data_IF_853127489700
#
_entry.id   IF_853127489700
#
_cell.length_a   1.000
_cell.length_b   1.000
_cell.length_c   1.000
_cell.angle_alpha   90.00
_cell.angle_beta   90.00
_cell.angle_gamma   90.00
#
_symmetry.space_group_name_H-M   'P 1'
#
loop_
_entity.id
_entity.type
_entity.pdbx_description
1 polymer ?
#
# COMPACT_ATOMS: atom_id res chain seq x y z
N UNK A 1 1.81 6.50 -19.65
CA UNK A 1 0.84 7.22 -18.48
C UNK A 1 1.95 7.82 -17.09
N UNK A 2 1.90 8.60 -16.71
CA UNK A 2 2.31 9.60 -15.77
C UNK A 2 1.88 8.79 -14.38
N UNK A 3 2.74 8.44 -13.34
CA UNK A 3 2.40 8.01 -11.99
C UNK A 3 2.10 9.48 -11.09
N UNK A 4 1.03 9.43 -10.48
CA UNK A 4 0.53 10.53 -9.89
C UNK A 4 0.32 10.41 -7.73
N UNK A 5 1.07 10.52 -7.11
CA UNK A 5 1.00 10.06 -5.93
C UNK A 5 0.60 11.66 -4.96
N UNK A 6 -0.60 11.77 -4.23
CA UNK A 6 -1.30 12.17 -3.45
C UNK A 6 -1.00 11.56 -1.84
N UNK A 7 -0.56 12.45 -0.87
CA UNK A 7 -0.22 12.22 0.42
C UNK A 7 -1.54 13.10 1.64
N UNK A 8 -2.07 12.03 2.32
CA UNK A 8 -3.26 12.83 3.05
C UNK A 8 -3.40 11.64 4.18
N UNK A 9 -3.72 12.72 5.22
CA UNK A 9 -3.91 11.50 6.44
C UNK A 9 -5.62 11.48 7.03
N UNK A 10 -6.06 10.81 7.73
CA UNK A 10 -7.18 10.46 8.46
C UNK A 10 -6.93 9.90 9.83
N UNK A 11 -7.14 10.83 10.36
CA UNK A 11 -6.42 10.82 12.11
C UNK A 11 -5.15 10.62 11.95
N UNK A 12 -4.58 9.16 12.99
CA UNK A 12 -3.39 8.21 12.86
C UNK A 12 -2.64 7.46 11.72
N UNK A 13 -3.99 7.33 10.87
CA UNK A 13 -3.65 6.97 9.27
C UNK A 13 -3.37 7.72 8.11
N UNK A 14 -1.70 7.37 7.24
CA UNK A 14 -1.36 7.99 6.21
C UNK A 14 -2.18 7.60 5.13
N UNK A 15 -2.41 8.21 4.47
CA UNK A 15 -3.23 7.38 3.06
C UNK A 15 -2.43 7.94 1.95
N UNK A 16 -2.25 7.09 0.93
CA UNK A 16 -1.40 7.71 -0.33
C UNK A 16 -2.13 6.95 -1.43
N UNK A 17 -2.59 8.18 -2.14
CA UNK A 17 -3.55 8.05 -3.35
C UNK A 17 -2.71 7.79 -4.31
N UNK A 18 -2.44 6.91 -5.27
CA UNK A 18 -1.87 5.97 -6.40
C UNK A 18 -2.65 6.09 -7.29
N UNK A 19 -2.37 6.87 -8.76
CA UNK A 19 -2.95 7.20 -10.00
C UNK A 19 -2.07 6.90 -11.26
N UNK A 20 -2.42 6.21 -11.93
CA UNK A 20 -1.72 5.28 -13.17
C UNK A 20 -1.20 4.45 -13.53
N UNK A 21 -0.10 4.32 -13.60
CA UNK A 21 0.36 2.82 -13.67
C UNK A 21 1.79 2.38 -12.93
N UNK A 22 1.90 1.72 -12.72
CA UNK A 22 3.01 1.00 -11.88
C UNK A 22 3.45 -0.15 -12.64
N UNK A 23 5.00 0.53 -12.86
CA UNK A 23 5.78 0.11 -13.58
C UNK A 23 7.46 -0.04 -13.34
N UNK A 24 8.35 -0.57 -14.27
CA UNK A 24 9.31 -0.20 -13.78
C UNK A 24 10.07 1.14 -13.86
N UNK A 25 9.08 1.65 -14.76
CA UNK A 25 9.81 3.15 -14.73
C UNK A 25 9.27 3.87 -13.59
N UNK A 26 8.01 3.74 -13.05
CA UNK A 26 7.32 3.97 -12.25
C UNK A 26 7.96 4.17 -10.54
N UNK A 27 7.98 2.87 -10.17
CA UNK A 27 8.11 2.10 -8.92
C UNK A 27 9.05 2.97 -8.02
N UNK A 28 10.10 3.99 -8.56
CA UNK A 28 11.28 4.20 -7.57
C UNK A 28 10.20 5.28 -6.71
N UNK A 29 9.24 5.83 -7.59
CA UNK A 29 8.47 7.29 -6.94
C UNK A 29 7.57 6.26 -5.97
N UNK A 30 7.13 5.67 -6.18
CA UNK A 30 5.98 4.57 -5.31
C UNK A 30 7.22 3.95 -3.74
N UNK A 31 8.36 3.74 -4.32
CA UNK A 31 9.01 3.41 -3.45
C UNK A 31 9.05 4.69 -2.09
N UNK A 32 9.66 5.91 -2.80
CA UNK A 32 10.25 6.77 -2.81
C UNK A 32 9.25 7.52 -1.45
N UNK A 33 7.90 7.19 -2.22
CA UNK A 33 6.44 7.75 -1.29
C UNK A 33 6.08 6.73 0.07
N UNK A 34 6.23 5.67 0.00
CA UNK A 34 6.19 4.78 1.25
C UNK A 34 7.42 5.23 1.87
N UNK A 35 8.55 5.07 1.62
CA UNK A 35 9.44 5.27 2.69
C UNK A 35 9.26 6.68 3.69
N UNK A 36 8.96 8.08 2.84
CA UNK A 36 8.56 8.76 3.71
C UNK A 36 7.28 8.52 4.68
N UNK A 37 5.80 8.26 3.89
CA UNK A 37 5.06 7.75 5.06
C UNK A 37 5.05 6.59 6.12
N UNK A 38 6.52 6.21 5.95
CA UNK A 38 6.59 4.54 7.19
C UNK A 38 8.16 5.16 7.85
N UNK A 39 8.23 6.74 7.81
CA UNK A 39 9.98 6.83 7.93
C UNK A 39 9.68 6.74 9.61
N UNK A 40 8.75 6.47 10.65
CA UNK A 40 8.40 6.83 11.94
C UNK A 40 7.79 5.17 12.23
N UNK A 41 8.21 4.73 13.80
CA UNK A 41 8.30 3.75 13.94
C UNK A 41 6.45 3.42 14.22
N UNK A 42 5.77 2.43 14.18
CA UNK A 42 4.26 1.62 13.99
C UNK A 42 3.82 2.94 12.69
N UNK A 43 4.20 3.06 12.17
CA UNK A 43 3.17 3.89 10.72
C UNK A 43 2.27 3.07 10.64
N UNK A 44 0.82 3.45 10.14
CA UNK A 44 0.01 2.80 9.58
C UNK A 44 -0.68 3.50 8.36
N UNK A 45 -0.80 2.81 7.29
CA UNK A 45 -0.70 3.64 5.97
C UNK A 45 -1.78 2.59 4.82
N UNK A 46 -2.36 3.49 4.33
CA UNK A 46 -3.05 3.28 3.41
C UNK A 46 -2.54 3.42 1.77
N UNK A 47 -2.57 2.00 1.42
CA UNK A 47 -1.87 2.84 -0.52
C UNK A 47 -3.07 2.66 -0.97
N UNK A 48 -3.91 3.61 -1.43
CA UNK A 48 -5.43 3.36 -2.36
C UNK A 48 -4.56 3.29 -3.82
N UNK A 49 -5.12 2.59 -4.23
CA UNK A 49 -4.56 2.10 -5.61
C UNK A 49 -6.01 1.96 -6.52
N UNK A 50 -6.95 2.54 -6.45
CA UNK A 50 -8.40 2.06 -7.20
C UNK A 50 -8.14 3.33 -8.94
N UNK A 51 -6.81 4.24 -8.80
CA UNK A 51 -6.80 4.95 -9.05
C UNK A 51 -5.76 4.16 -10.32
N UNK A 52 -5.49 2.94 -9.93
CA UNK A 52 -4.49 2.29 -10.93
C UNK A 52 -4.22 1.50 -11.85
N UNK A 53 -4.03 1.49 -12.95
CA UNK A 53 -4.60 0.91 -14.32
C UNK A 53 -3.94 -0.10 -14.64
N UNK A 54 -2.70 -0.49 -14.15
CA UNK A 54 -2.05 -1.50 -14.44
C UNK A 54 -0.64 -1.52 -13.12
N UNK A 55 -0.37 -2.88 -12.76
CA UNK A 55 0.81 -2.79 -11.65
C UNK A 55 1.64 -4.27 -12.78
N UNK A 56 2.93 -3.85 -12.37
CA UNK A 56 4.23 -5.60 -12.83
C UNK A 56 4.83 -5.72 -11.71
N UNK A 57 5.56 -6.94 -11.93
CA UNK A 57 6.32 -7.73 -10.73
C UNK A 57 6.98 -6.99 -10.20
N UNK A 58 7.96 -5.35 -10.55
CA UNK A 58 8.20 -4.17 -9.66
C UNK A 58 7.69 -4.26 -8.88
N UNK A 59 6.15 -3.68 -9.00
CA UNK A 59 5.25 -2.75 -8.31
C UNK A 59 5.34 -3.81 -7.34
N UNK A 60 5.17 -5.09 -7.45
CA UNK A 60 4.95 -6.18 -6.40
C UNK A 60 5.74 -5.99 -5.13
N UNK A 61 6.97 -6.19 -6.06
CA UNK A 61 7.93 -6.18 -5.18
C UNK A 61 8.20 -5.25 -4.33
N UNK A 62 8.12 -3.96 -4.75
CA UNK A 62 8.19 -2.55 -3.65
C UNK A 62 7.22 -2.93 -2.66
N UNK A 63 6.34 -2.70 -3.42
CA UNK A 63 5.11 -3.69 -1.80
C UNK A 63 5.37 -4.02 -0.84
N UNK A 64 5.91 -5.67 -1.19
CA UNK A 64 5.86 -6.55 -0.49
C UNK A 64 7.19 -6.22 0.71
N UNK A 65 8.54 -5.40 -0.09
CA UNK A 65 9.69 -5.05 0.33
C UNK A 65 8.92 -4.11 1.60
N UNK A 66 8.35 -3.14 1.07
CA UNK A 66 7.96 -2.05 2.38
C UNK A 66 7.02 -2.39 3.51
N UNK A 67 6.33 -3.41 3.21
CA UNK A 67 5.50 -3.77 4.12
C UNK A 67 5.97 -4.84 5.17
N UNK A 68 7.51 -5.43 5.00
CA UNK A 68 8.19 -6.45 5.57
C UNK A 68 9.20 -5.12 6.22
N UNK A 69 9.69 -4.29 5.97
CA UNK A 69 10.37 -3.35 6.67
C UNK A 69 9.93 -2.50 7.78
N UNK A 70 8.57 -1.98 7.06
CA UNK A 70 6.87 -1.36 7.88
C UNK A 70 6.83 -2.12 9.40
N UNK A 71 6.72 -3.46 8.61
CA UNK A 71 6.49 -4.42 10.05
C UNK A 71 7.39 -4.90 10.75
N UNK A 72 8.64 -4.90 10.79
CA UNK A 72 9.86 -4.47 11.37
C UNK A 72 9.54 -3.76 12.73
N UNK A 73 9.04 -2.75 12.53
CA UNK A 73 8.67 -1.27 13.03
C UNK A 73 7.94 -1.13 13.86
N UNK A 74 6.65 -2.20 13.68
CA UNK A 74 5.79 -2.29 14.19
C UNK A 74 4.55 -1.58 13.95
N UNK A 75 4.49 -0.91 12.06
CA UNK A 75 3.73 -0.19 11.56
C UNK A 75 2.90 -1.64 10.84
N UNK A 76 2.01 -0.84 9.94
CA UNK A 76 1.06 -2.10 8.66
C UNK A 76 0.54 -1.31 7.55
N UNK A 77 1.10 -1.93 6.34
CA UNK A 77 0.54 -1.32 5.17
C UNK A 77 -1.22 -2.05 4.80
N UNK A 78 -1.94 -1.17 4.42
CA UNK A 78 -3.49 -1.74 4.03
C UNK A 78 -3.45 -1.06 2.56
N UNK A 79 -3.83 -2.02 1.61
CA UNK A 79 -4.32 -2.05 0.27
C UNK A 79 -5.45 -1.75 0.06
N UNK A 80 -5.73 -0.75 -1.00
CA UNK A 80 -7.19 -0.53 -1.05
C UNK A 80 -7.12 -0.73 -3.29
N UNK A 81 -8.10 -2.00 -3.42
CA UNK A 81 -8.27 -2.28 -4.70
C UNK A 81 -8.98 -3.27 -4.81
N UNK A 82 -9.81 -2.35 -6.21
CA UNK A 82 -11.30 -3.06 -6.70
C UNK A 82 -11.31 -3.64 -7.66
N UNK A 83 -10.40 -3.34 -8.61
CA UNK A 83 -9.98 -3.63 -9.88
C UNK A 83 -10.37 -4.96 -9.94
N UNK A 84 -10.68 -5.84 -10.87
CA UNK A 84 -10.42 -7.09 -10.93
C UNK A 84 -9.08 -7.80 -11.33
N UNK A 85 -8.53 -7.27 -12.09
CA UNK A 85 -7.09 -7.63 -12.81
C UNK A 85 -6.45 -7.55 -11.86
N UNK A 86 -6.30 -6.50 -11.38
CA UNK A 86 -5.02 -6.15 -9.70
C UNK A 86 -5.30 -6.94 -8.94
N UNK A 87 -7.02 -6.73 -8.44
CA UNK A 87 -7.12 -7.87 -6.96
C UNK A 87 -7.03 -9.27 -7.64
N UNK A 88 -6.82 -9.97 -8.46
CA UNK A 88 -6.57 -11.13 -9.08
C UNK A 88 -5.34 -11.73 -9.12
N UNK A 89 -4.20 -10.51 -9.51
CA UNK A 89 -2.98 -10.68 -9.66
C UNK A 89 -2.42 -10.69 -8.41
N UNK A 90 -3.23 -10.01 -7.60
CA UNK A 90 -2.60 -10.25 -5.88
C UNK A 90 -3.27 -11.55 -5.46
N UNK A 91 -3.88 -12.47 -5.58
CA UNK A 91 -4.62 -13.63 -5.11
C UNK A 91 -4.10 -14.36 -5.59
N UNK A 92 -3.37 -14.49 -7.16
CA UNK A 92 -2.41 -15.70 -7.47
C UNK A 92 -1.40 -15.82 -7.12
N UNK A 93 -0.69 -14.15 -6.88
CA UNK A 93 0.72 -14.25 -6.17
C UNK A 93 0.39 -15.08 -4.93
N UNK A 94 -0.37 -14.90 -4.21
CA UNK A 94 -0.54 -15.17 -2.73
C UNK A 94 -0.11 -13.80 -2.55
N UNK A 95 -0.01 -12.78 -2.42
CA UNK A 95 0.57 -11.21 -2.01
C UNK A 95 -0.47 -10.88 -0.63
N UNK A 96 -1.92 -11.27 -1.28
CA UNK A 96 -2.94 -10.41 -0.04
C UNK A 96 -2.70 -11.20 1.11
N UNK A 97 -2.10 -12.13 1.19
CA UNK A 97 -1.55 -12.70 2.52
C UNK A 97 -0.78 -12.18 3.29
N UNK A 98 0.04 -11.19 2.18
CA UNK A 98 0.91 -10.57 3.38
C UNK A 98 0.66 -9.26 2.83
N UNK A 99 0.16 -8.53 1.95
CA UNK A 99 -0.75 -7.60 1.97
C UNK A 99 -2.24 -7.47 2.01
N UNK A 100 -2.47 -7.08 3.17
CA UNK A 100 -3.99 -6.84 3.19
C UNK A 100 -4.56 -6.14 2.32
N UNK A 101 -5.70 -6.57 1.44
CA UNK A 101 -6.18 -5.80 0.48
C UNK A 101 -7.73 -5.79 0.34
N UNK A 102 -8.43 -4.47 0.47
CA UNK A 102 -9.77 -4.48 0.92
C UNK A 102 -9.82 -3.93 -0.48
N UNK A 103 -11.51 -3.55 -0.47
CA UNK A 103 -12.41 -3.03 -1.97
C UNK A 103 -11.82 -1.31 -1.71
N UNK A 104 -12.61 -1.06 -0.18
CA UNK A 104 -12.37 0.41 0.20
C UNK A 104 -11.71 0.94 1.20
N UNK A 105 -11.90 2.29 0.77
CA UNK A 105 -10.91 3.19 1.82
C UNK A 105 -10.90 2.72 3.30
N UNK A 106 -12.95 2.94 3.53
CA UNK A 106 -13.22 3.08 4.86
C UNK A 106 -13.15 1.79 5.44
N UNK A 107 -12.99 0.62 4.63
CA UNK A 107 -12.38 -0.94 5.57
C UNK A 107 -11.33 -0.77 5.56
N UNK A 108 -10.30 -0.29 4.71
CA UNK A 108 -8.99 -0.25 4.72
C UNK A 108 -8.39 0.47 6.29
N UNK A 109 -8.97 1.81 6.62
CA UNK A 109 -8.91 2.48 7.45
C UNK A 109 -9.58 1.95 9.02
N UNK A 110 -10.72 1.50 8.87
CA UNK A 110 -11.06 0.61 9.74
C UNK A 110 -9.86 -1.18 10.22
N UNK A 111 -9.60 -1.64 9.41
CA UNK A 111 -8.78 -3.05 9.58
C UNK A 111 -7.57 -2.25 10.21
N UNK A 112 -7.05 -1.06 9.61
CA UNK A 112 -5.80 -1.01 10.01
C UNK A 112 -5.91 -0.09 11.77
N UNK A 113 -6.66 0.70 11.74
CA UNK A 113 -7.42 1.42 13.32
C UNK A 113 -7.46 0.08 13.90
N UNK A 114 -8.18 -1.14 13.79
CA UNK A 114 -8.48 -2.27 14.94
C UNK A 114 -7.10 -3.05 15.10
N UNK A 115 -5.81 -2.82 14.56
CA UNK A 115 -5.13 -3.58 14.87
C UNK A 115 -4.67 -3.00 15.80
N UNK A 116 -3.81 -3.83 17.33
CA UNK A 116 -3.12 -3.73 17.94
C UNK A 116 -2.25 -3.19 17.97
N UNK A 117 -1.48 -1.72 18.93
CA UNK A 117 -0.33 -1.43 18.45
C UNK A 117 1.10 -2.34 19.10
N UNK A 118 1.82 -2.64 18.14
CA UNK A 118 3.18 -3.51 17.59
C UNK A 118 4.21 -2.67 18.58
N UNK A 119 5.16 -4.11 19.32
CA UNK A 119 6.36 -3.07 19.85
C UNK A 119 7.26 -3.26 18.61
N UNK A 120 7.63 -2.24 18.24
CA UNK A 120 9.06 -1.97 17.51
C UNK A 120 10.31 -3.23 17.62
#
# INVERSE_FOLDING_TARGET
MELQIGTRRVGEVTILDVTGELDLYTVPRLDEGLRGATAGAGSRVVVNLTGVAYVDSTALKVLTDNQKRVRQHGGEIVLVASQPTIVKIFKITGLDAVLPTVATEGEAVERIRALPPREP
#
